data_IF_062765357308
#
_entry.id   IF_062765357308
#
_cell.length_a   1.000
_cell.length_b   1.000
_cell.length_c   1.000
_cell.angle_alpha   90.00
_cell.angle_beta   90.00
_cell.angle_gamma   90.00
#
_symmetry.space_group_name_H-M   'P 1'
#
loop_
_entity.id
_entity.type
_entity.pdbx_description
1 polymer ?
#
# COMPACT_ATOMS: atom_id res chain seq x y z
N UNK A 1 0.92 13.34 -13.36
CA UNK A 1 1.09 12.18 -14.81
C UNK A 1 1.45 13.15 -16.09
N UNK A 2 0.07 13.49 -16.36
CA UNK A 2 0.07 14.40 -17.13
C UNK A 2 0.75 15.69 -17.28
N UNK A 3 1.03 15.98 -16.35
CA UNK A 3 1.83 17.53 -15.91
C UNK A 3 2.92 17.33 -16.53
N UNK A 4 3.99 16.24 -15.40
CA UNK A 4 5.13 15.59 -16.14
C UNK A 4 5.68 15.10 -17.73
N UNK A 5 4.82 14.66 -17.96
CA UNK A 5 4.89 14.22 -19.36
C UNK A 5 4.84 15.50 -20.46
N UNK A 6 3.62 16.74 -20.20
CA UNK A 6 3.82 18.28 -20.57
C UNK A 6 5.24 18.63 -20.25
N UNK A 7 5.50 18.84 -19.08
CA UNK A 7 7.16 19.52 -18.39
C UNK A 7 8.29 19.16 -19.64
N UNK A 8 8.39 17.24 -19.39
CA UNK A 8 8.97 16.77 -20.20
C UNK A 8 9.29 17.33 -21.87
N UNK A 9 8.30 17.59 -22.44
CA UNK A 9 7.78 17.28 -23.96
C UNK A 9 7.93 19.26 -24.06
N UNK A 10 7.82 19.67 -22.93
CA UNK A 10 8.08 21.17 -22.69
C UNK A 10 9.65 21.69 -22.89
N UNK A 11 10.32 21.13 -22.08
CA UNK A 11 11.97 21.06 -21.41
C UNK A 11 12.42 20.54 -22.71
N UNK A 12 11.80 19.21 -24.10
CA UNK A 12 12.57 18.41 -24.75
C UNK A 12 12.25 19.80 -26.08
N UNK A 13 11.32 20.45 -26.21
CA UNK A 13 10.61 21.29 -27.14
C UNK A 13 11.86 22.63 -26.75
N UNK A 14 12.05 22.93 -25.55
CA UNK A 14 12.59 24.40 -25.03
C UNK A 14 14.23 23.96 -25.81
N UNK A 15 14.90 22.56 -25.81
CA UNK A 15 16.48 22.35 -25.84
C UNK A 15 16.38 21.91 -27.50
N UNK A 16 15.09 21.60 -28.05
CA UNK A 16 15.29 21.66 -29.69
C UNK A 16 15.18 22.73 -30.20
N UNK A 17 14.47 24.29 -29.55
CA UNK A 17 14.43 25.62 -29.84
C UNK A 17 15.52 26.41 -29.86
N UNK A 18 16.12 26.12 -28.35
CA UNK A 18 17.82 26.89 -28.17
C UNK A 18 18.75 26.52 -29.21
N UNK A 19 19.08 25.04 -29.36
CA UNK A 19 19.77 24.67 -30.67
C UNK A 19 19.13 25.03 -31.68
N UNK A 20 18.50 25.31 -32.31
CA UNK A 20 17.92 25.72 -33.85
C UNK A 20 18.14 27.07 -33.95
N UNK A 21 17.73 27.65 -32.80
CA UNK A 21 18.07 29.17 -32.51
C UNK A 21 18.65 29.60 -34.02
N UNK A 22 19.87 29.51 -33.67
CA UNK A 22 21.08 29.97 -35.02
C UNK A 22 20.00 30.11 -36.35
N UNK A 23 19.84 29.26 -36.78
CA UNK A 23 19.31 28.82 -37.91
C UNK A 23 17.86 29.42 -38.14
N UNK A 24 17.16 29.07 -37.47
CA UNK A 24 15.63 29.88 -37.52
C UNK A 24 15.39 31.39 -37.35
N UNK A 25 16.31 31.93 -36.51
CA UNK A 25 15.89 33.51 -36.42
C UNK A 25 17.01 34.57 -36.57
N UNK A 26 17.82 33.50 -37.36
CA UNK A 26 19.07 34.51 -37.58
C UNK A 26 20.23 35.01 -36.34
N UNK A 27 19.47 34.79 -35.23
CA UNK A 27 20.29 34.83 -33.94
C UNK A 27 21.73 34.55 -33.91
N UNK A 28 22.72 35.23 -33.40
CA UNK A 28 24.21 34.37 -32.94
C UNK A 28 24.08 33.41 -32.29
N UNK A 29 24.50 32.45 -33.29
CA UNK A 29 25.29 31.01 -32.57
C UNK A 29 25.21 31.10 -30.95
N UNK A 30 24.62 30.40 -30.22
CA UNK A 30 25.42 30.28 -28.64
C UNK A 30 26.70 29.70 -29.18
N UNK A 31 27.14 30.28 -27.76
CA UNK A 31 28.64 29.66 -27.84
C UNK A 31 29.18 28.02 -27.08
N UNK A 32 30.14 27.04 -27.67
CA UNK A 32 29.82 25.97 -26.92
C UNK A 32 30.10 25.85 -25.69
N UNK A 33 30.97 27.06 -25.03
CA UNK A 33 30.60 27.27 -23.58
C UNK A 33 29.25 27.11 -22.69
N UNK A 34 28.49 28.14 -23.18
CA UNK A 34 26.67 28.53 -23.60
C UNK A 34 26.25 26.81 -23.50
N UNK A 35 26.28 25.95 -24.10
CA UNK A 35 25.96 24.85 -24.57
C UNK A 35 26.29 23.75 -23.15
N UNK A 36 27.15 23.78 -22.97
CA UNK A 36 27.62 22.64 -21.45
C UNK A 36 27.04 23.69 -20.50
N UNK A 37 27.57 24.88 -20.26
CA UNK A 37 26.40 25.54 -18.83
C UNK A 37 24.53 24.99 -19.03
N UNK A 38 24.46 24.73 -19.82
CA UNK A 38 23.13 24.67 -19.90
C UNK A 38 22.74 23.43 -20.39
N UNK A 39 23.73 22.25 -20.38
CA UNK A 39 23.01 21.24 -20.05
C UNK A 39 23.38 20.51 -18.87
N UNK A 40 24.74 21.11 -17.97
CA UNK A 40 24.46 20.77 -16.51
C UNK A 40 23.78 21.79 -16.09
N UNK A 41 23.26 22.81 -16.15
CA UNK A 41 21.91 23.47 -15.32
C UNK A 41 20.86 22.74 -15.65
N UNK A 42 20.51 21.90 -16.94
CA UNK A 42 19.41 20.95 -16.68
C UNK A 42 19.77 19.73 -16.21
N UNK A 43 20.71 19.14 -15.95
CA UNK A 43 21.24 18.14 -15.47
C UNK A 43 20.93 17.82 -14.25
N UNK A 44 21.46 19.06 -13.63
CA UNK A 44 22.55 19.18 -11.61
C UNK A 44 20.74 19.03 -10.90
N UNK A 45 19.80 19.74 -11.09
CA UNK A 45 18.68 19.69 -10.56
C UNK A 45 17.75 18.35 -10.55
N UNK A 46 17.94 17.25 -11.39
CA UNK A 46 17.09 16.24 -11.74
C UNK A 46 18.61 15.31 -11.10
N UNK A 47 19.90 15.58 -11.36
CA UNK A 47 20.69 14.33 -11.16
C UNK A 47 20.93 14.60 -8.96
N UNK A 48 20.67 15.74 -8.96
CA UNK A 48 21.62 15.78 -7.52
C UNK A 48 19.78 16.77 -6.75
N UNK A 49 19.09 15.55 -6.09
CA UNK A 49 17.75 16.23 -5.10
C UNK A 49 18.51 17.86 -4.17
N UNK A 50 19.45 17.73 -3.30
CA UNK A 50 19.85 18.51 -2.52
C UNK A 50 20.22 19.97 -3.37
N UNK A 51 20.30 19.75 -4.26
CA UNK A 51 20.69 20.99 -5.27
C UNK A 51 18.86 22.16 -5.80
N UNK A 52 18.31 21.13 -5.86
CA UNK A 52 17.01 21.54 -5.78
C UNK A 52 16.60 22.01 -4.94
N UNK A 53 16.83 21.96 -3.19
CA UNK A 53 16.24 22.80 -1.84
C UNK A 53 17.16 24.20 -2.05
N UNK A 54 18.36 24.23 -2.92
CA UNK A 54 18.98 25.81 -2.99
C UNK A 54 18.10 26.60 -3.64
N UNK A 55 17.91 27.96 -3.40
CA UNK A 55 17.07 29.23 -4.25
C UNK A 55 17.68 28.71 -5.68
N UNK A 56 16.39 29.18 -6.41
CA UNK A 56 17.00 29.49 -8.20
C UNK A 56 17.75 30.22 -8.27
N UNK A 57 17.41 31.59 -7.49
CA UNK A 57 18.28 32.77 -7.39
C UNK A 57 19.59 32.35 -7.56
N UNK A 58 19.80 31.40 -6.36
CA UNK A 58 21.42 31.34 -5.99
C UNK A 58 22.22 30.11 -7.22
N UNK A 59 21.48 29.48 -8.38
CA UNK A 59 21.63 28.60 -8.90
C UNK A 59 21.89 29.20 -10.38
N UNK A 60 20.84 30.02 -10.54
CA UNK A 60 21.04 31.26 -11.49
C UNK A 60 22.44 32.12 -11.48
N UNK A 61 22.30 32.71 -10.23
CA UNK A 61 24.16 34.07 -9.93
C UNK A 61 25.19 32.97 -10.34
N UNK A 62 25.15 31.95 -9.69
CA UNK A 62 26.45 31.24 -9.99
C UNK A 62 26.26 30.85 -11.53
N UNK A 63 25.75 30.08 -12.26
CA UNK A 63 25.80 29.82 -13.54
C UNK A 63 26.44 31.20 -14.21
N UNK A 64 25.20 32.27 -14.13
CA UNK A 64 25.71 33.64 -14.71
C UNK A 64 27.36 34.08 -14.31
N UNK A 65 27.61 34.02 -13.20
CA UNK A 65 29.19 34.59 -12.77
C UNK A 65 30.20 33.75 -13.75
N UNK A 66 30.20 31.98 -13.94
CA UNK A 66 30.50 30.98 -14.36
C UNK A 66 30.72 30.96 -16.17
N UNK A 67 29.30 31.74 -16.85
CA UNK A 67 29.80 31.95 -17.79
C UNK A 67 30.55 33.16 -18.31
N UNK A 68 30.17 34.37 -17.73
CA UNK A 68 31.27 35.29 -17.47
C UNK A 68 32.53 34.93 -17.19
N UNK A 69 33.01 34.55 -16.14
CA UNK A 69 34.75 34.00 -16.04
C UNK A 69 35.33 33.18 -17.12
N UNK A 70 34.22 31.99 -17.92
CA UNK A 70 34.42 31.20 -19.02
C UNK A 70 34.77 32.34 -20.27
N UNK A 71 33.81 33.39 -20.66
CA UNK A 71 34.13 33.98 -21.81
C UNK A 71 35.60 35.07 -21.60
N UNK A 72 35.67 35.41 -20.07
CA UNK A 72 36.53 36.38 -19.65
C UNK A 72 37.91 35.09 -20.15
N UNK A 73 38.16 34.33 -19.55
CA UNK A 73 39.24 32.80 -19.62
C UNK A 73 39.51 33.15 -21.38
N UNK A 74 38.33 33.14 -22.09
CA UNK A 74 38.15 32.82 -23.64
C UNK A 74 39.05 34.07 -24.29
N UNK A 75 38.77 35.24 -23.97
CA UNK A 75 39.55 36.29 -24.41
C UNK A 75 38.35 36.87 -25.66
N UNK A 76 37.08 36.80 -25.51
CA UNK A 76 35.74 37.49 -25.70
C UNK A 76 35.98 38.55 -26.23
N UNK A 77 36.16 39.86 -26.76
CA UNK A 77 35.54 40.87 -26.63
C UNK A 77 33.94 41.29 -26.85
N UNK A 78 34.40 42.30 -25.55
CA UNK A 78 32.58 42.80 -25.36
C UNK A 78 32.04 43.72 -26.29
N UNK A 79 32.20 43.14 -27.44
CA UNK A 79 31.65 44.37 -28.67
C UNK A 79 30.20 44.28 -28.48
N UNK A 80 29.43 45.14 -29.51
CA UNK A 80 27.81 45.10 -29.25
C UNK A 80 27.49 44.10 -29.27
N UNK A 81 27.93 43.24 -30.76
CA UNK A 81 27.40 42.05 -31.09
C UNK A 81 27.72 40.97 -30.17
N UNK A 82 28.57 40.99 -29.11
CA UNK A 82 28.70 40.19 -27.89
C UNK A 82 28.04 40.27 -26.78
N UNK A 83 27.40 41.81 -26.12
CA UNK A 83 26.49 42.12 -25.41
C UNK A 83 25.04 41.58 -25.84
N UNK A 84 24.83 41.14 -27.04
CA UNK A 84 23.58 41.08 -27.87
C UNK A 84 23.57 39.43 -27.55
N UNK A 85 24.32 38.42 -27.66
CA UNK A 85 25.17 37.02 -27.42
C UNK A 85 24.51 36.61 -26.07
N UNK A 86 25.36 37.36 -25.16
CA UNK A 86 25.52 37.52 -23.74
C UNK A 86 23.86 37.67 -23.00
N UNK A 87 23.22 38.87 -23.53
CA UNK A 87 21.59 38.40 -22.85
C UNK A 87 20.72 37.53 -23.35
N UNK A 88 21.18 36.43 -24.52
CA UNK A 88 20.48 35.63 -25.21
C UNK A 88 20.53 34.66 -24.03
N UNK A 89 22.19 34.31 -24.04
CA UNK A 89 22.68 33.27 -23.08
C UNK A 89 22.54 33.26 -21.60
N UNK A 90 22.20 34.56 -21.09
CA UNK A 90 21.70 34.58 -19.55
C UNK A 90 19.83 34.43 -19.86
N UNK A 91 19.18 34.99 -20.73
CA UNK A 91 18.00 34.68 -20.31
C UNK A 91 17.45 32.82 -20.50
N UNK A 92 18.37 32.66 -22.06
CA UNK A 92 18.16 31.02 -21.81
C UNK A 92 18.28 30.04 -20.83
N UNK A 93 19.63 30.57 -19.71
CA UNK A 93 19.98 29.81 -19.13
C UNK A 93 19.00 29.91 -17.67
N UNK A 94 18.47 31.29 -17.30
CA UNK A 94 17.57 31.23 -16.79
C UNK A 94 16.07 30.31 -16.53
N UNK A 95 15.76 30.58 -18.22
CA UNK A 95 14.30 29.99 -18.61
C UNK A 95 15.16 28.18 -18.34
N UNK A 96 16.31 28.18 -18.66
CA UNK A 96 16.55 26.65 -18.12
C UNK A 96 16.50 25.68 -16.93
N UNK A 97 16.75 26.51 -16.16
CA UNK A 97 16.91 26.88 -14.36
C UNK A 97 15.27 26.68 -14.03
N UNK A 98 14.51 27.27 -14.29
CA UNK A 98 13.14 27.35 -13.98
C UNK A 98 12.59 26.34 -14.53
N UNK A 99 12.58 25.54 -15.63
CA UNK A 99 12.07 24.18 -16.38
C UNK A 99 12.81 23.16 -15.36
N UNK A 100 14.17 22.93 -15.29
CA UNK A 100 14.94 22.06 -15.00
C UNK A 100 14.28 22.05 -13.38
N UNK A 101 14.25 22.57 -12.20
CA UNK A 101 14.25 23.27 -10.99
C UNK A 101 12.10 22.20 -10.61
N UNK A 102 11.55 23.13 -11.83
CA UNK A 102 10.33 22.33 -12.02
C UNK A 102 9.60 21.29 -12.03
N UNK A 103 10.95 20.71 -13.17
CA UNK A 103 10.62 18.97 -13.54
C UNK A 103 11.10 18.69 -12.07
N UNK A 104 12.28 18.74 -11.62
CA UNK A 104 12.55 18.34 -10.56
C UNK A 104 11.78 17.88 -8.97
N UNK A 105 11.15 19.29 -8.67
CA UNK A 105 10.22 19.46 -7.79
C UNK A 105 8.95 18.17 -8.20
N UNK A 106 8.61 18.17 -9.39
CA UNK A 106 7.15 16.99 -10.06
C UNK A 106 8.57 15.71 -9.89
N UNK A 107 9.22 15.00 -9.58
CA UNK A 107 10.10 13.69 -9.39
C UNK A 107 10.50 13.67 -8.40
N UNK A 108 10.80 14.54 -7.59
CA UNK A 108 10.60 14.70 -6.20
C UNK A 108 9.64 14.28 -5.12
N UNK A 109 8.28 14.59 -5.40
CA UNK A 109 7.02 14.39 -5.56
C UNK A 109 6.71 13.40 -5.66
N UNK A 110 6.93 12.60 -7.06
CA UNK A 110 6.77 11.03 -7.46
C UNK A 110 7.48 10.16 -6.59
N UNK A 111 8.50 10.71 -6.17
CA UNK A 111 9.69 9.82 -5.26
C UNK A 111 9.36 9.69 -4.22
N UNK A 112 9.09 11.13 -3.53
CA UNK A 112 8.35 11.02 -1.96
C UNK A 112 7.05 9.76 -1.86
N UNK A 113 6.00 9.36 -2.70
CA UNK A 113 4.91 9.08 -3.10
C UNK A 113 5.27 8.14 -3.07
N UNK A 114 6.54 6.73 -3.73
CA UNK A 114 7.01 5.90 -3.92
C UNK A 114 7.66 5.70 -2.02
N UNK A 115 8.57 6.30 -2.04
CA UNK A 115 8.95 6.27 -0.57
C UNK A 115 7.52 5.94 0.47
N UNK A 116 6.92 6.93 0.37
CA UNK A 116 5.39 7.06 1.10
C UNK A 116 4.80 5.51 0.83
N UNK A 117 4.84 5.14 -0.32
CA UNK A 117 4.20 3.81 -0.75
C UNK A 117 4.77 2.36 -0.75
N UNK A 118 6.33 3.04 0.12
CA UNK A 118 6.78 1.40 0.81
C UNK A 118 6.74 0.82 -0.27
N UNK A 119 7.46 1.19 -1.65
CA UNK A 119 8.25 0.34 -3.00
C UNK A 119 9.90 -0.02 -2.48
N UNK A 120 10.46 0.86 -1.11
CA UNK A 120 11.64 0.12 -0.63
C UNK A 120 11.02 -0.76 0.15
N UNK A 121 11.63 -2.07 -0.37
CA UNK A 121 11.37 -3.44 0.24
C UNK A 121 12.55 -3.27 1.17
N UNK A 122 12.55 -3.93 2.76
CA UNK A 122 13.03 -3.38 3.55
C UNK A 122 12.84 -1.76 4.97
N UNK A 123 11.41 -2.19 5.00
CA UNK A 123 11.18 -2.70 6.60
C UNK A 123 9.28 -2.77 6.17
N UNK A 124 8.63 -3.85 6.27
CA UNK A 124 7.23 -3.90 6.89
C UNK A 124 7.19 -3.70 8.47
N UNK A 125 6.91 -3.17 9.16
CA UNK A 125 7.42 -3.39 10.30
C UNK A 125 6.72 -4.48 11.00
N UNK A 126 5.69 -5.36 10.50
CA UNK A 126 4.68 -6.33 10.57
C UNK A 126 5.56 -7.11 9.47
N UNK A 127 5.55 -8.46 10.05
CA UNK A 127 6.09 -9.42 8.90
C UNK A 127 5.44 -10.15 8.08
N UNK A 128 5.21 -11.00 7.44
CA UNK A 128 4.38 -11.24 6.12
C UNK A 128 3.33 -12.90 7.18
N UNK A 129 2.45 -12.97 6.66
CA UNK A 129 2.07 -14.02 7.31
C UNK A 129 2.51 -15.45 6.99
N UNK A 130 2.98 -15.50 6.05
CA UNK A 130 3.94 -16.50 5.98
C UNK A 130 5.20 -16.57 6.92
N UNK A 131 6.12 -15.72 6.69
CA UNK A 131 7.25 -15.48 7.99
C UNK A 131 7.08 -15.49 9.84
N UNK A 132 5.67 -14.99 10.20
CA UNK A 132 4.83 -15.13 11.52
C UNK A 132 4.11 -16.41 11.77
N UNK A 133 3.39 -16.95 10.69
CA UNK A 133 2.73 -18.44 11.22
C UNK A 133 3.51 -19.50 11.94
N UNK A 134 5.18 -19.52 11.86
CA UNK A 134 5.84 -20.48 12.98
C UNK A 134 5.51 -19.77 14.09
N UNK A 135 5.41 -18.37 14.63
CA UNK A 135 5.52 -17.94 15.26
C UNK A 135 4.49 -18.06 16.29
N UNK A 136 3.10 -17.91 15.24
CA UNK A 136 1.51 -18.16 15.88
C UNK A 136 1.39 -19.22 16.28
N UNK A 137 2.15 -20.60 15.63
CA UNK A 137 1.54 -21.92 15.89
C UNK A 137 2.26 -22.13 17.30
N UNK A 138 3.74 -21.37 17.39
CA UNK A 138 4.44 -21.65 18.48
C UNK A 138 3.27 -21.44 20.10
N UNK A 139 3.12 -19.92 19.69
CA UNK A 139 2.11 -19.20 20.33
C UNK A 139 1.17 -20.23 21.20
N UNK A 140 0.23 -21.00 20.15
CA UNK A 140 -0.94 -21.49 20.43
C UNK A 140 -0.80 -23.01 20.71
N UNK A 141 0.59 -23.41 20.52
CA UNK A 141 1.01 -24.21 21.10
C UNK A 141 1.35 -24.34 22.70
N UNK A 142 1.99 -23.66 22.69
CA UNK A 142 2.68 -22.83 24.02
C UNK A 142 1.04 -22.89 25.06
N UNK A 143 0.47 -21.99 24.79
CA UNK A 143 -1.08 -21.64 24.99
C UNK A 143 -1.90 -23.23 25.54
N UNK A 144 -1.61 -24.05 24.73
CA UNK A 144 -2.22 -25.34 24.94
C UNK A 144 -1.56 -25.97 25.98
N UNK A 145 -0.14 -26.27 26.05
CA UNK A 145 0.65 -27.10 26.59
C UNK A 145 0.80 -26.51 28.42
N UNK A 146 0.39 -25.29 28.56
CA UNK A 146 0.49 -24.63 29.56
C UNK A 146 -1.00 -24.09 29.79
N UNK A 147 -1.70 -24.22 29.55
CA UNK A 147 -3.54 -23.95 29.45
C UNK A 147 -3.46 -22.51 29.81
N UNK A 148 -3.01 -21.79 29.16
CA UNK A 148 -3.00 -20.15 28.70
C UNK A 148 -3.78 -19.46 27.98
N UNK A 149 -4.84 -18.61 28.22
CA UNK A 149 -5.50 -18.00 27.19
C UNK A 149 -4.68 -17.38 26.43
N UNK A 150 -5.15 -17.31 25.36
CA UNK A 150 -4.75 -16.43 23.89
C UNK A 150 -6.11 -16.29 22.78
N UNK A 151 -5.89 -14.64 22.75
CA UNK A 151 -6.95 -13.97 21.87
C UNK A 151 -6.07 -13.89 20.54
N UNK A 152 -6.42 -14.47 19.04
CA UNK A 152 -6.24 -13.96 17.94
C UNK A 152 -7.54 -13.23 17.16
N UNK A 153 -6.73 -12.01 16.86
CA UNK A 153 -7.89 -11.02 16.22
C UNK A 153 -7.70 -11.01 14.30
N UNK A 154 -8.62 -10.79 13.52
CA UNK A 154 -8.64 -10.70 12.54
C UNK A 154 -8.87 -9.20 11.99
N UNK A 155 -8.51 -8.07 11.44
CA UNK A 155 -8.60 -7.08 12.12
C UNK A 155 -8.83 -6.27 10.10
N UNK A 156 -9.63 -5.94 9.62
CA UNK A 156 -9.20 -5.02 8.37
C UNK A 156 -9.99 -3.55 8.72
N UNK A 157 -9.52 -2.87 7.37
CA UNK A 157 -10.34 -1.71 7.01
C UNK A 157 -11.51 -1.85 6.95
N UNK A 158 -12.65 -1.12 7.09
CA UNK A 158 -13.80 -0.89 6.46
C UNK A 158 -13.90 -0.44 4.96
N UNK A 159 -14.15 -0.98 4.33
CA UNK A 159 -14.24 -0.89 3.12
C UNK A 159 -14.97 0.93 2.35
N UNK A 160 -16.27 1.09 3.36
CA UNK A 160 -17.17 2.17 2.65
C UNK A 160 -16.64 3.32 3.97
N UNK A 161 -15.27 2.84 4.73
CA UNK A 161 -14.91 4.27 5.35
C UNK A 161 -13.55 4.97 4.16
N UNK A 162 -12.99 3.84 3.93
CA UNK A 162 -12.06 3.87 2.96
C UNK A 162 -12.50 4.59 1.69
N UNK A 163 -13.45 4.23 1.23
CA UNK A 163 -14.45 4.80 0.27
C UNK A 163 -14.93 6.17 0.43
N UNK A 164 -15.26 6.52 1.95
CA UNK A 164 -15.67 7.53 2.39
C UNK A 164 -14.30 8.82 2.37
N UNK A 165 -13.17 8.22 2.65
CA UNK A 165 -12.19 8.85 2.77
C UNK A 165 -11.66 9.52 1.14
N UNK A 166 -11.46 8.41 0.05
CA UNK A 166 -11.16 8.90 -1.30
C UNK A 166 -11.99 9.11 -1.70
N UNK A 167 -13.40 9.36 -1.60
CA UNK A 167 -14.40 10.03 -2.12
C UNK A 167 -14.79 11.65 -1.92
N UNK A 168 -13.93 12.18 -0.57
CA UNK A 168 -13.82 13.42 0.12
C UNK A 168 -12.66 14.08 -0.10
N UNK A 169 -11.40 13.56 -0.82
CA UNK A 169 -10.31 14.02 -1.32
C UNK A 169 -10.72 14.15 -2.71
N UNK A 170 -11.61 13.19 -3.81
CA UNK A 170 -11.10 12.94 -5.06
C UNK A 170 -12.68 13.89 -6.05
N UNK A 171 -12.64 15.15 -5.10
CA UNK A 171 -14.52 15.84 -5.86
C UNK A 171 -14.17 16.57 -6.88
N UNK A 172 -12.89 16.64 -8.00
CA UNK A 172 -12.52 17.68 -8.85
C UNK A 172 -12.61 16.39 -10.21
N UNK A 173 -13.68 16.55 -10.95
CA UNK A 173 -13.20 16.05 -12.40
C UNK A 173 -12.91 14.72 -12.87
N UNK A 174 -14.33 14.42 -14.17
CA UNK A 174 -15.02 13.32 -15.16
C UNK A 174 -13.41 12.13 -15.56
N UNK A 175 -12.34 13.10 -15.15
CA UNK A 175 -10.98 12.25 -16.64
C UNK A 175 -10.46 11.56 -15.51
N UNK A 176 -11.09 11.41 -14.27
CA UNK A 176 -10.45 10.90 -12.72
C UNK A 176 -10.48 8.77 -13.46
N UNK A 177 -11.23 8.40 -13.69
CA UNK A 177 -12.07 6.91 -14.09
C UNK A 177 -11.07 6.41 -14.16
N UNK A 178 -10.09 6.56 -14.88
CA UNK A 178 -8.79 5.28 -14.72
C UNK A 178 -7.55 5.54 -14.21
N UNK A 179 -7.70 7.26 -13.65
CA UNK A 179 -6.65 7.52 -12.18
C UNK A 179 -7.01 6.78 -11.08
N UNK A 180 -8.60 6.48 -11.22
CA UNK A 180 -9.13 6.11 -10.01
C UNK A 180 -8.62 4.48 -9.12
N UNK A 181 -8.34 3.41 -10.36
CA UNK A 181 -8.32 2.27 -9.72
C UNK A 181 -6.21 1.93 -9.14
N UNK A 182 -5.32 2.92 -10.24
CA UNK A 182 -4.17 3.30 -9.65
C UNK A 182 -4.06 3.67 -8.07
N UNK A 183 -5.07 4.95 -7.90
CA UNK A 183 -5.20 5.74 -6.89
C UNK A 183 -5.39 5.07 -5.53
N UNK A 184 -6.83 4.28 -5.88
CA UNK A 184 -6.96 3.92 -4.79
C UNK A 184 -6.73 2.29 -4.55
N UNK A 185 -5.38 1.57 -4.84
CA UNK A 185 -4.50 1.10 -4.76
C UNK A 185 -3.47 1.44 -3.92
N UNK A 186 -2.85 2.67 -4.03
CA UNK A 186 -2.46 3.58 -3.50
C UNK A 186 -2.86 3.73 -2.19
N UNK A 187 -3.42 4.75 -2.23
CA UNK A 187 -4.37 4.44 -0.98
C UNK A 187 -4.78 3.98 0.02
N UNK A 188 -4.85 2.47 0.10
CA UNK A 188 -5.34 1.12 0.39
C UNK A 188 -3.81 0.44 0.82
N UNK A 189 -3.10 0.42 -0.24
CA UNK A 189 -1.67 0.47 0.80
C UNK A 189 -1.14 1.68 1.84
N UNK A 190 -1.20 2.72 1.64
CA UNK A 190 -0.98 3.70 2.80
C UNK A 190 -1.94 4.10 3.29
N UNK A 191 -3.35 3.05 3.79
CA UNK A 191 -3.75 3.16 4.66
C UNK A 191 -3.98 1.69 5.74
N UNK A 192 -3.45 0.84 5.27
CA UNK A 192 -2.79 -0.58 5.70
C UNK A 192 -1.05 0.09 6.42
N UNK A 193 -0.80 0.69 5.79
CA UNK A 193 0.77 1.03 6.64
C UNK A 193 0.29 1.79 7.86
N UNK A 194 -0.37 2.49 7.74
CA UNK A 194 -0.43 3.62 9.06
C UNK A 194 -1.22 2.63 10.03
N UNK A 195 -2.01 1.32 9.66
CA UNK A 195 -3.03 0.69 10.51
C UNK A 195 -1.62 -0.25 11.20
N UNK A 196 -0.83 -0.46 10.58
CA UNK A 196 0.15 -1.44 10.60
C UNK A 196 1.00 -0.84 11.86
N UNK A 197 1.78 0.28 11.40
CA UNK A 197 2.36 1.18 12.41
C UNK A 197 0.89 1.36 13.64
N UNK A 198 -0.02 1.60 14.02
CA UNK A 198 -0.97 1.90 15.25
C UNK A 198 -0.97 0.59 15.55
N UNK A 199 -0.90 -0.93 14.99
CA UNK A 199 -0.84 -2.19 15.74
C UNK A 199 -0.22 -2.24 16.52
N UNK A 200 1.48 -1.90 15.77
CA UNK A 200 3.05 -1.89 16.75
C UNK A 200 2.82 -1.38 17.52
N UNK A 201 2.40 0.25 17.50
CA UNK A 201 3.03 0.93 18.72
C UNK A 201 1.76 0.73 19.81
N UNK A 202 0.65 0.13 19.55
CA UNK A 202 -0.38 0.35 20.46
C UNK A 202 -0.27 -1.12 21.29
N UNK A 203 -0.22 -2.33 20.73
CA UNK A 203 0.25 -3.40 21.32
C UNK A 203 1.46 -4.02 21.57
N UNK A 204 2.83 -3.11 21.39
CA UNK A 204 4.04 -3.05 21.73
C UNK A 204 4.20 -4.97 21.12
N UNK A 205 5.35 -5.16 22.23
CA UNK A 205 5.97 -6.43 22.12
C UNK A 205 5.51 -7.73 22.40
N UNK A 206 3.86 -7.72 22.80
CA UNK A 206 3.39 -8.62 23.52
C UNK A 206 2.50 -9.31 22.38
N UNK A 207 2.27 -8.72 21.08
CA UNK A 207 1.78 -9.32 20.38
C UNK A 207 2.50 -9.31 18.87
N UNK A 208 2.08 -10.62 18.28
CA UNK A 208 2.43 -11.51 17.34
C UNK A 208 1.36 -10.47 15.99
N UNK A 209 1.83 -9.50 15.51
CA UNK A 209 1.49 -8.74 14.13
C UNK A 209 1.70 -10.00 13.09
N UNK A 210 0.58 -10.38 11.97
CA UNK A 210 1.17 -10.82 10.56
C UNK A 210 0.23 -10.09 10.11
N UNK A 211 0.89 -9.83 8.52
CA UNK A 211 -0.16 -9.29 7.28
C UNK A 211 -0.88 -10.35 6.57
N UNK A 212 -1.56 -10.87 6.58
CA UNK A 212 -2.27 -12.43 5.51
C UNK A 212 -3.36 -10.98 4.32
N UNK A 213 -2.30 -11.19 3.32
CA UNK A 213 -3.53 -10.32 1.71
C UNK A 213 -3.59 -8.92 2.56
N UNK A 214 -4.93 -8.79 2.42
CA UNK A 214 -5.88 -6.82 3.07
C UNK A 214 -6.59 -7.06 4.36
N UNK A 215 -5.32 -8.32 5.13
CA UNK A 215 -6.02 -7.85 6.84
C UNK A 215 -4.82 -7.85 7.59
N UNK A 216 -4.71 -7.75 9.06
CA UNK A 216 -3.94 -8.32 9.72
C UNK A 216 -4.46 -9.22 10.17
N UNK A 217 -3.40 -9.91 10.57
CA UNK A 217 -3.62 -11.11 11.84
C UNK A 217 -3.03 -11.35 13.19
N UNK A 218 -3.19 -10.61 14.22
CA UNK A 218 -2.88 -10.14 16.00
C UNK A 218 -3.26 -11.55 16.39
N UNK A 219 -2.12 -12.02 17.26
CA UNK A 219 -1.77 -12.81 18.40
C UNK A 219 -1.65 -11.84 20.16
N UNK A 220 -2.09 -12.09 20.87
CA UNK A 220 -2.18 -11.74 22.03
C UNK A 220 -2.29 -12.73 23.49
N UNK A 221 -0.97 -13.43 23.48
CA UNK A 221 -0.43 -13.97 24.55
C UNK A 221 -1.43 -13.60 25.76
N UNK A 222 -1.67 -14.70 26.66
CA UNK A 222 -2.24 -14.64 28.09
C UNK A 222 -3.60 -13.35 27.71
N UNK A 223 -4.51 -13.24 27.20
CA UNK A 223 -5.06 -12.18 26.58
C UNK A 223 -6.67 -13.47 26.62
N UNK A 224 -7.86 -13.00 27.80
CA UNK A 224 -8.60 -13.91 27.40
C UNK A 224 -10.06 -13.03 27.16
N UNK A 225 -11.63 -13.34 26.98
CA UNK A 225 -12.40 -12.75 26.01
C UNK A 225 -12.35 -11.31 27.12
N UNK A 226 -12.61 -11.33 28.21
CA UNK A 226 -12.60 -9.87 28.91
C UNK A 226 -11.59 -8.91 28.88
N UNK A 227 -10.39 -9.38 28.61
CA UNK A 227 -9.28 -8.32 28.23
C UNK A 227 -9.11 -7.81 26.85
N UNK A 228 -9.58 -8.36 26.09
CA UNK A 228 -9.09 -8.26 24.27
C UNK A 228 -10.31 -7.31 23.83
N UNK A 229 -11.51 -7.34 24.25
CA UNK A 229 -13.08 -6.26 24.47
C UNK A 229 -12.31 -4.40 24.56
N UNK A 230 -11.76 -4.41 25.36
CA UNK A 230 -11.47 -3.47 25.83
C UNK A 230 -10.41 -2.89 24.81
N UNK A 231 -9.33 -3.42 24.57
CA UNK A 231 -8.13 -3.54 23.54
C UNK A 231 -8.72 -3.17 21.83
N UNK A 232 -9.49 -4.22 21.54
CA UNK A 232 -10.45 -3.43 20.55
C UNK A 232 -11.13 -2.78 20.47
N UNK A 233 -11.87 -1.88 21.08
CA UNK A 233 -12.42 -0.63 21.12
C UNK A 233 -11.47 0.29 21.30
N UNK A 234 -10.44 0.14 21.95
CA UNK A 234 -9.21 1.41 22.03
C UNK A 234 -8.73 1.22 20.72
N UNK A 235 -8.49 0.19 19.98
CA UNK A 235 -8.00 0.30 18.56
C UNK A 235 -9.10 0.74 17.52
N UNK A 236 -10.24 0.58 17.89
CA UNK A 236 -11.58 1.30 16.94
C UNK A 236 -11.38 2.52 17.20
N UNK A 237 -11.72 3.21 18.59
CA UNK A 237 -11.40 4.62 18.61
C UNK A 237 -10.58 5.19 18.26
N UNK A 238 -8.53 4.96 18.14
CA UNK A 238 -8.10 5.73 17.77
C UNK A 238 -7.73 5.35 16.24
N UNK A 239 -8.02 4.39 15.49
CA UNK A 239 -8.13 4.35 14.40
C UNK A 239 -9.39 5.10 13.74
N UNK A 240 -10.30 5.82 14.07
CA UNK A 240 -11.73 6.51 13.74
C UNK A 240 -11.17 7.53 14.15
N UNK A 241 -10.49 8.10 15.14
CA UNK A 241 -10.38 9.91 15.85
C UNK A 241 -8.75 9.54 14.87
N UNK A 242 -7.46 9.33 15.01
CA UNK A 242 -6.33 9.37 14.13
C UNK A 242 -6.46 9.66 12.76
N UNK A 243 -6.83 8.08 12.17
CA UNK A 243 -6.85 8.10 10.74
C UNK A 243 -7.95 7.96 10.01
N UNK A 244 -9.51 8.54 11.24
CA UNK A 244 -10.89 8.54 9.76
C UNK A 244 -11.67 7.50 9.44
N UNK A 245 -10.33 6.18 9.62
CA UNK A 245 -11.06 4.79 9.23
C UNK A 245 -11.68 3.87 10.59
N UNK A 246 -12.63 3.37 10.19
CA UNK A 246 -13.36 1.95 10.74
C UNK A 246 -12.38 1.05 10.81
N UNK A 247 -12.55 0.43 11.42
CA UNK A 247 -11.99 -1.09 11.28
C UNK A 247 -13.03 -1.93 11.83
N UNK A 248 -13.23 -3.36 10.57
CA UNK A 248 -13.91 -4.63 11.03
C UNK A 248 -12.88 -5.66 11.89
N UNK A 249 -13.09 -5.98 12.81
CA UNK A 249 -12.60 -6.33 13.56
C UNK A 249 -13.32 -8.17 14.53
N UNK A 250 -12.50 -8.86 14.23
CA UNK A 250 -13.18 -10.78 14.30
C UNK A 250 -12.27 -11.17 15.67
N UNK A 251 -12.60 -11.46 16.91
CA UNK A 251 -11.53 -12.25 17.65
C UNK A 251 -12.14 -13.74 17.72
N UNK A 252 -11.27 -14.94 17.95
CA UNK A 252 -11.29 -15.70 18.47
C UNK A 252 -10.47 -16.10 19.69
N UNK A 253 -10.90 -16.63 20.73
CA UNK A 253 -10.21 -16.99 22.07
C UNK A 253 -9.92 -18.25 22.34
N UNK A 254 -8.63 -19.01 22.37
CA UNK A 254 -8.70 -20.15 23.12
C UNK A 254 -9.11 -20.38 25.11
N UNK A 255 -9.02 -21.32 25.29
CA UNK A 255 -9.56 -22.16 24.99
C UNK A 255 -11.16 -22.79 24.08
N UNK A 256 -11.64 -21.55 24.58
CA UNK A 256 -13.34 -21.36 24.79
C UNK A 256 -14.16 -21.36 23.34
N UNK A 257 -13.62 -20.98 22.51
CA UNK A 257 -14.42 -20.51 21.13
C UNK A 257 -13.61 -22.10 20.41
N UNK A 258 -12.15 -22.07 19.98
CA UNK A 258 -11.73 -23.00 19.57
C UNK A 258 -10.58 -23.69 19.91
N UNK A 259 -9.75 -24.91 19.47
CA UNK A 259 -8.65 -25.63 20.23
C UNK A 259 -7.49 -25.92 19.04
N UNK A 260 -7.40 -25.30 17.85
CA UNK A 260 -6.50 -25.04 16.86
C UNK A 260 -5.96 -23.98 16.01
N UNK A 261 -5.05 -23.54 16.32
CA UNK A 261 -4.62 -22.22 15.34
C UNK A 261 -5.78 -22.27 13.76
N UNK A 262 -5.83 -23.27 13.02
CA UNK A 262 -6.84 -23.07 11.64
C UNK A 262 -8.12 -22.87 12.00
N UNK A 263 -9.04 -23.41 12.88
CA UNK A 263 -9.80 -22.68 13.82
C UNK A 263 -10.60 -21.46 14.51
N UNK A 264 -8.96 -21.38 15.03
CA UNK A 264 -9.13 -19.66 15.43
C UNK A 264 -9.06 -18.73 14.23
N UNK A 265 -8.34 -18.89 13.58
CA UNK A 265 -8.19 -17.94 12.77
C UNK A 265 -9.37 -17.71 11.62
N UNK A 266 -9.63 -18.71 11.56
CA UNK A 266 -11.34 -19.13 10.65
C UNK A 266 -12.33 -18.48 11.40
N UNK A 267 -12.35 -18.52 12.29
CA UNK A 267 -13.35 -18.02 13.41
C UNK A 267 -13.64 -16.45 13.36
N UNK A 268 -12.25 -16.06 13.73
CA UNK A 268 -11.85 -14.57 13.77
C UNK A 268 -11.89 -13.87 12.32
N UNK A 269 -11.71 -14.74 11.37
CA UNK A 269 -11.60 -13.75 9.75
C UNK A 269 -13.19 -13.80 9.31
N UNK A 270 -13.76 -15.06 9.87
CA UNK A 270 -15.67 -15.18 9.74
C UNK A 270 -16.30 -14.32 10.29
N UNK A 271 -16.14 -13.66 11.68
CA UNK A 271 -16.47 -12.43 12.27
C UNK A 271 -15.81 -11.12 11.66
N UNK A 272 -14.65 -11.07 11.99
CA UNK A 272 -14.72 -10.07 10.92
C UNK A 272 -15.13 -9.49 9.62
N UNK A 273 -15.55 -10.55 8.77
CA UNK A 273 -16.30 -10.36 7.92
C UNK A 273 -17.65 -10.20 7.75
N UNK A 274 -18.26 -10.04 8.97
CA UNK A 274 -19.38 -10.19 9.51
C UNK A 274 -20.65 -11.28 9.05
N UNK A 275 -19.64 -12.20 8.83
CA UNK A 275 -20.68 -13.62 8.78
C UNK A 275 -20.71 -14.29 10.22
N UNK A 276 -21.96 -15.09 9.93
CA UNK A 276 -21.94 -16.28 11.04
C UNK A 276 -21.33 -17.50 10.94
N UNK A 277 -19.73 -17.80 11.64
CA UNK A 277 -19.84 -18.79 11.58
C UNK A 277 -20.44 -20.43 11.02
N UNK A 278 -20.50 -20.58 10.30
CA UNK A 278 -21.21 -22.12 9.90
C UNK A 278 -20.66 -23.22 11.22
N UNK A 279 -21.50 -24.05 11.36
CA UNK A 279 -21.29 -24.54 12.54
C UNK A 279 -19.38 -25.82 11.95
N UNK A 280 -18.86 -25.44 12.80
CA UNK A 280 -17.57 -26.63 12.45
C UNK A 280 -18.20 -28.10 12.32
N UNK A 281 -17.45 -29.31 11.64
CA UNK A 281 -17.87 -30.68 12.06
C UNK A 281 -17.41 -31.02 13.23
N UNK A 282 -17.89 -31.41 14.19
CA UNK A 282 -17.24 -32.05 15.90
C UNK A 282 -16.70 -33.05 14.82
N UNK A 283 -15.57 -33.34 15.37
CA UNK A 283 -14.94 -34.80 15.02
C UNK A 283 -15.62 -35.73 15.56
N UNK A 284 -16.03 -36.69 14.89
CA UNK A 284 -17.09 -37.53 15.36
C UNK A 284 -15.74 -38.10 15.96
N UNK A 285 -16.46 -38.91 17.15
CA UNK A 285 -15.73 -40.08 18.10
C UNK A 285 -15.53 -41.29 16.97
N UNK A 286 -13.94 -41.29 16.84
CA UNK A 286 -13.54 -42.54 16.00
C UNK A 286 -14.06 -43.63 16.48
N UNK A 287 -15.34 -44.20 16.88
CA UNK A 287 -15.33 -45.50 17.29
C UNK A 287 -17.05 -45.76 17.17
N UNK A 288 -17.62 -45.85 16.39
CA UNK A 288 -18.86 -46.89 16.59
C UNK A 288 -18.90 -47.51 15.26
N UNK A 289 -17.93 -48.54 14.95
CA UNK A 289 -18.65 -49.31 13.43
C UNK A 289 -19.80 -50.65 14.26
N UNK A 290 -20.85 -49.75 13.74
CA UNK A 290 -21.95 -50.40 13.40
C UNK A 290 -22.13 -51.63 11.93
N UNK A 291 -21.22 -51.95 11.71
CA UNK A 291 -21.44 -53.10 10.72
C UNK A 291 -22.77 -53.89 10.92
N UNK A 292 -23.87 -53.75 10.33
CA UNK A 292 -25.39 -54.45 10.30
C UNK A 292 -26.04 -54.18 8.52
N UNK A 293 -25.98 -54.53 8.04
CA UNK A 293 -26.92 -54.66 6.57
C UNK A 293 -28.10 -54.56 7.35
N UNK A 294 -29.20 -53.62 6.09
CA UNK A 294 -30.83 -53.92 6.50
C UNK A 294 -31.22 -54.75 5.50
N UNK A 295 -31.92 -55.83 6.03
CA UNK A 295 -32.51 -57.21 5.45
C UNK A 295 -34.11 -56.03 5.40
N UNK A 296 -34.59 -55.96 3.62
CA UNK A 296 -35.82 -55.67 3.37
C UNK A 296 -36.73 -56.70 2.95
N UNK A 297 -37.47 -56.85 4.38
CA UNK A 297 -38.50 -57.71 4.01
C UNK A 297 -40.44 -56.81 3.63
N UNK A 298 -40.41 -57.07 2.00
CA UNK A 298 -41.67 -56.71 1.98
C UNK A 298 -42.92 -56.57 2.50
N UNK A 299 -43.61 -56.12 2.85
CA UNK A 299 -44.87 -56.32 3.18
C UNK A 299 -45.94 -56.91 2.21
N UNK A 300 -46.60 -58.11 2.35
CA UNK A 300 -47.18 -58.62 1.39
C UNK A 300 -48.95 -59.12 1.84
N UNK A 301 -49.49 -57.89 1.38
CA UNK A 301 -51.09 -58.21 1.58
C UNK A 301 -51.64 -59.46 1.08
N UNK A 302 -52.32 -60.28 1.75
CA UNK A 302 -53.31 -60.96 1.27
C UNK A 302 -54.62 -61.48 2.24
N UNK A 303 -55.48 -60.94 2.60
CA UNK A 303 -56.56 -61.84 3.21
C UNK A 303 -57.30 -62.80 2.40
N UNK A 304 -57.12 -63.94 2.77
CA UNK A 304 -58.48 -64.65 2.12
C UNK A 304 -58.73 -65.63 3.38
N UNK A 305 -59.46 -66.26 3.76
CA UNK A 305 -60.25 -66.81 4.59
C UNK A 305 -60.99 -67.97 4.09
N UNK A 306 -61.12 -69.12 4.86
CA UNK A 306 -61.82 -70.66 4.90
C UNK A 306 -61.12 -71.81 4.00
N UNK A 307 -61.82 -73.01 4.75
CA UNK A 307 -62.35 -74.12 4.39
C UNK A 307 -61.26 -74.95 3.87
N UNK A 308 -60.91 -76.25 4.91
CA UNK A 308 -61.06 -77.16 4.60
C UNK A 308 -60.27 -78.36 5.86
N UNK A 309 -61.52 -78.78 6.91
CA UNK A 309 -61.30 -79.49 7.01
C UNK A 309 -60.79 -80.84 7.49
N UNK A 310 -60.41 -81.69 8.67
CA UNK A 310 -60.27 -82.92 9.33
C UNK A 310 -58.84 -84.00 9.38
N UNK A 311 -58.69 -84.89 10.04
CA UNK A 311 -57.89 -84.62 11.24
C UNK A 311 -56.75 -85.50 11.81
N UNK A 312 -56.41 -85.21 13.15
CA UNK A 312 -55.46 -86.61 13.85
C UNK A 312 -55.58 -86.01 15.24
N UNK A 313 -55.40 -85.97 16.75
CA UNK A 313 -55.78 -87.45 17.50
C UNK A 313 -56.92 -87.17 18.37
#
# INVERSE_FOLDING_TARGET
MKYLRYLLILMGLWVMLVSNMGDWLGAPALTLYAYLILAVCAALPILFPPVNRASPFVLFSAAVVFLIGLRALGGYDLDQRGLQVIAVEVVAIGVTILLATLAGAQINAVQSLFDSLGVSKLQQPVGTFDEGQHAIYREVRWARRYQRHLALLAISINADSLERLLGRQNRETLAHRLAKEAQSEIWHAYALNQLAKLLTDELGDNAIITRRRQHFVVVLAETDAEQVTPIVERLRELSDTGLGLKLDVGVAVFPDEAVTFEALLQQAETLMAGTQPAPLPVPRPRGEDTSKPAVIVASRQEIRATDEAIPSV
#
